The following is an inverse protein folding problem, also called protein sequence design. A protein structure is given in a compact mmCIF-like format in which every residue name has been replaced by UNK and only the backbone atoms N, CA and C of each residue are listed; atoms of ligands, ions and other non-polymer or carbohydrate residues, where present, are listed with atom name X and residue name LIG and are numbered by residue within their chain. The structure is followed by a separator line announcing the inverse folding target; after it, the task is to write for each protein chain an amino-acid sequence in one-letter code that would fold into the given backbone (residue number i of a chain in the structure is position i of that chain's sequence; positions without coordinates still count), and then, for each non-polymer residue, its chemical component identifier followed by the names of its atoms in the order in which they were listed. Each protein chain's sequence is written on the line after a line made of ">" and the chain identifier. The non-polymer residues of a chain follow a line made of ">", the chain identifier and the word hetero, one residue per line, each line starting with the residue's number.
data_IF_000654439078
#
_entry.id   IF_000654439078
#
_cell.length_a   1.000
_cell.length_b   1.000
_cell.length_c   1.000
_cell.angle_alpha   90.00
_cell.angle_beta   90.00
_cell.angle_gamma   90.00
#
_symmetry.space_group_name_H-M   'P 1'
#
loop_
_entity.id
_entity.type
_entity.pdbx_description
1 polymer ?
#
# COMPACT_ATOMS: atom_id res chain seq x y z
N UNK A 1 7.60 31.35 14.43
CA UNK A 1 8.06 29.84 14.55
C UNK A 1 6.92 28.86 14.51
N UNK A 2 5.63 28.38 13.80
CA UNK A 2 4.70 27.59 14.84
C UNK A 2 5.40 26.60 15.51
N UNK A 3 4.64 26.53 16.87
CA UNK A 3 5.29 25.81 17.09
C UNK A 3 4.21 24.48 16.90
N UNK A 4 5.07 23.09 16.87
CA UNK A 4 4.39 21.81 16.67
C UNK A 4 3.48 21.33 17.68
N UNK A 5 2.44 20.81 17.01
CA UNK A 5 1.20 20.90 17.63
C UNK A 5 1.55 19.54 18.33
N UNK A 6 1.12 19.24 19.84
CA UNK A 6 1.19 17.69 20.50
C UNK A 6 0.64 16.86 19.59
N UNK A 7 1.09 15.40 20.77
CA UNK A 7 0.31 14.32 20.08
C UNK A 7 -1.39 14.98 20.47
N UNK A 8 -1.45 15.17 21.60
CA UNK A 8 -2.43 15.28 22.25
C UNK A 8 -3.98 16.26 21.12
N UNK A 9 -3.47 17.34 21.10
CA UNK A 9 -4.07 17.86 20.16
C UNK A 9 -3.99 17.47 18.81
N UNK A 10 -3.05 16.72 17.91
CA UNK A 10 -3.62 16.07 16.78
C UNK A 10 -4.65 15.09 17.00
N UNK A 11 -4.85 14.66 18.15
CA UNK A 11 -5.91 13.19 18.42
C UNK A 11 -7.20 14.27 18.81
N UNK A 12 -7.25 15.31 19.70
CA UNK A 12 -8.37 15.75 19.71
C UNK A 12 -8.94 16.41 18.19
N UNK A 13 -8.31 17.29 17.23
CA UNK A 13 -8.21 16.99 16.22
C UNK A 13 -8.45 16.48 15.07
N UNK A 14 -8.12 15.35 15.14
CA UNK A 14 -8.48 14.12 14.56
C UNK A 14 -9.72 13.38 14.98
N UNK A 15 -10.34 13.62 16.30
CA UNK A 15 -11.44 13.31 16.81
C UNK A 15 -12.94 14.04 16.29
N UNK A 16 -12.87 15.49 16.38
CA UNK A 16 -13.24 16.68 15.65
C UNK A 16 -13.72 16.03 14.22
N UNK A 17 -12.42 15.88 13.32
CA UNK A 17 -12.90 15.91 11.82
C UNK A 17 -13.83 14.71 12.18
N UNK A 18 -13.10 13.37 12.65
CA UNK A 18 -14.02 11.95 12.23
C UNK A 18 -15.42 12.50 13.10
N UNK A 19 -16.20 13.44 13.58
CA UNK A 19 -17.43 13.55 14.17
C UNK A 19 -17.67 13.92 12.74
N UNK A 20 -17.31 15.21 12.54
CA UNK A 20 -17.90 16.04 11.09
C UNK A 20 -18.13 15.05 10.25
N UNK A 21 -16.99 14.19 9.53
CA UNK A 21 -17.41 13.10 8.57
C UNK A 21 -18.60 12.16 8.60
N UNK A 22 -18.62 11.82 10.30
CA UNK A 22 -19.79 10.52 10.62
C UNK A 22 -21.08 11.41 10.44
N UNK A 23 -20.94 12.73 10.57
CA UNK A 23 -22.43 13.05 10.56
C UNK A 23 -22.31 13.31 8.89
N UNK A 24 -21.38 13.91 8.12
CA UNK A 24 -21.44 14.27 6.80
C UNK A 24 -22.12 12.89 6.60
N UNK A 25 -21.60 11.77 6.67
CA UNK A 25 -22.09 10.61 5.90
C UNK A 25 -23.43 9.70 6.93
N UNK A 26 -23.97 10.52 7.62
CA UNK A 26 -25.03 10.06 8.11
C UNK A 26 -26.42 10.91 7.73
N UNK A 27 -26.20 12.24 7.82
CA UNK A 27 -26.91 12.87 6.80
C UNK A 27 -27.52 12.30 5.01
N UNK A 28 -26.37 11.52 4.16
CA UNK A 28 -26.54 10.68 3.53
C UNK A 28 -26.81 9.35 3.55
N UNK A 29 -27.06 9.05 4.77
CA UNK A 29 -27.59 7.57 4.99
C UNK A 29 -26.38 6.46 5.09
N UNK A 30 -25.21 6.91 4.75
CA UNK A 30 -24.34 6.22 4.75
C UNK A 30 -23.60 5.59 6.76
N UNK A 31 -23.18 4.59 6.82
CA UNK A 31 -22.42 4.04 7.78
C UNK A 31 -20.93 4.45 7.82
N UNK A 32 -20.24 4.44 8.63
CA UNK A 32 -18.90 4.39 8.74
C UNK A 32 -18.64 2.92 9.49
N UNK A 33 -17.83 2.24 8.74
CA UNK A 33 -17.70 1.16 9.17
C UNK A 33 -15.92 0.89 10.17
N UNK A 34 -16.48 1.21 11.63
CA UNK A 34 -14.96 0.99 12.21
C UNK A 34 -14.29 -0.44 12.18
N UNK A 35 -14.73 -1.61 11.96
CA UNK A 35 -13.71 -2.45 11.34
C UNK A 35 -12.73 -2.39 10.62
N UNK A 36 -13.46 -1.66 9.44
CA UNK A 36 -12.10 -1.53 8.51
C UNK A 36 -11.98 -0.16 8.08
N UNK A 37 -11.96 0.89 9.14
CA UNK A 37 -11.48 1.92 9.39
C UNK A 37 -9.99 1.62 10.24
N UNK A 38 -8.91 2.14 9.85
CA UNK A 38 -7.62 2.32 10.77
C UNK A 38 -6.93 3.63 10.35
N UNK A 39 -6.30 3.98 11.67
CA UNK A 39 -5.75 4.84 12.06
C UNK A 39 -3.67 4.22 11.90
N UNK A 40 -3.21 5.26 11.22
CA UNK A 40 -1.89 4.79 11.09
C UNK A 40 -0.85 6.23 11.34
N UNK A 41 0.44 6.09 12.03
CA UNK A 41 1.08 7.60 12.16
C UNK A 41 2.26 7.16 11.06
N UNK A 42 2.60 8.45 10.48
CA UNK A 42 3.71 8.43 9.47
C UNK A 42 4.89 9.42 9.93
N UNK A 43 5.70 8.55 10.76
CA UNK A 43 6.89 9.39 11.23
C UNK A 43 8.39 8.99 11.19
N UNK A 44 9.68 9.78 11.07
CA UNK A 44 11.22 9.05 10.90
C UNK A 44 11.36 8.78 12.20
N UNK A 45 10.80 8.96 13.11
CA UNK A 45 11.15 8.74 14.62
C UNK A 45 10.32 7.29 15.07
N UNK A 46 10.73 6.05 15.24
CA UNK A 46 10.57 5.21 15.30
C UNK A 46 9.09 5.43 16.48
N UNK A 47 9.64 6.04 17.60
CA UNK A 47 8.94 5.93 18.86
C UNK A 47 7.22 6.48 18.47
N UNK A 48 7.79 7.44 17.74
CA UNK A 48 6.32 8.55 17.22
C UNK A 48 5.56 7.76 16.71
N UNK A 49 6.20 6.83 15.56
CA UNK A 49 5.47 5.85 14.46
C UNK A 49 4.49 4.63 15.06
N UNK A 50 4.85 4.60 16.39
CA UNK A 50 4.53 3.43 17.20
C UNK A 50 3.57 3.82 18.28
N UNK A 51 3.18 5.35 17.84
CA UNK A 51 2.39 5.58 19.55
C UNK A 51 1.18 4.73 19.01
N UNK A 52 0.33 4.50 19.99
CA UNK A 52 -1.07 4.16 20.28
C UNK A 52 -1.94 5.82 19.89
N UNK A 53 -2.86 5.65 19.02
CA UNK A 53 -3.51 6.81 18.69
C UNK A 53 -4.77 6.82 19.17
N UNK A 54 -5.36 7.81 19.77
CA UNK A 54 -6.58 7.63 20.34
C UNK A 54 -7.69 8.35 19.56
N UNK A 55 -8.10 7.41 18.08
CA UNK A 55 -8.94 8.87 17.17
C UNK A 55 -10.26 7.52 17.54
N UNK A 56 -11.49 7.60 17.87
CA UNK A 56 -12.88 7.07 18.10
C UNK A 56 -13.79 7.46 17.06
N UNK A 57 -14.63 6.47 16.19
CA UNK A 57 -16.05 6.61 15.73
C UNK A 57 -16.79 5.93 16.59
N UNK A 58 -18.32 6.70 17.00
CA UNK A 58 -18.90 6.07 17.38
C UNK A 58 -18.64 5.59 18.35
N UNK A 59 -18.32 6.35 19.70
CA UNK A 59 -17.69 5.74 20.81
C UNK A 59 -16.51 3.93 20.57
N UNK A 60 -15.91 3.88 19.56
CA UNK A 60 -14.99 2.60 19.26
C UNK A 60 -13.64 3.54 18.61
N UNK A 61 -12.20 3.00 19.40
CA UNK A 61 -11.14 3.47 19.33
C UNK A 61 -11.26 2.46 17.62
N UNK A 62 -10.94 3.08 16.95
CA UNK A 62 -10.01 2.86 15.36
C UNK A 62 -8.28 2.18 15.91
N UNK A 63 -8.19 0.76 14.95
CA UNK A 63 -7.26 0.31 15.26
C UNK A 63 -6.13 0.87 15.03
N UNK A 64 -5.05 0.37 15.28
CA UNK A 64 -3.64 1.27 15.28
C UNK A 64 -3.10 0.32 14.29
N UNK A 65 -3.00 0.76 13.13
CA UNK A 65 -2.10 -0.18 11.94
C UNK A 65 -0.69 -0.05 11.11
N UNK A 66 0.47 -0.17 11.91
CA UNK A 66 1.56 0.05 11.11
C UNK A 66 2.15 0.47 9.79
N UNK A 67 1.46 -0.59 8.89
CA UNK A 67 1.57 -1.11 7.28
C UNK A 67 -0.14 -1.07 7.00
N UNK A 68 -0.31 -0.20 6.88
CA UNK A 68 -1.92 -0.43 6.05
C UNK A 68 -1.88 -0.44 4.74
N UNK A 69 -3.08 -1.03 4.10
CA UNK A 69 -2.84 -1.30 2.81
C UNK A 69 -3.80 -0.23 2.47
N UNK A 70 -3.16 0.50 1.13
CA UNK A 70 -4.40 1.53 1.23
C UNK A 70 -4.26 1.44 -1.02
N UNK A 71 -5.59 1.26 -1.10
CA UNK A 71 -5.27 0.68 -2.57
C UNK A 71 -4.14 -0.18 -3.35
N UNK A 72 -4.56 -1.40 -2.56
CA UNK A 72 -3.57 -2.54 -3.21
C UNK A 72 -1.92 -2.08 -2.49
N UNK A 73 -1.71 -0.96 -2.29
CA UNK A 73 0.08 -0.23 -1.54
C UNK A 73 -0.11 -0.15 -0.40
N UNK A 74 1.05 -1.12 0.75
CA UNK A 74 1.62 -0.95 1.75
C UNK A 74 2.17 0.34 2.17
N UNK A 75 1.50 1.60 2.92
CA UNK A 75 2.13 2.57 3.58
C UNK A 75 3.18 2.45 4.81
N UNK A 76 4.42 2.02 4.67
CA UNK A 76 5.11 1.99 6.19
C UNK A 76 5.44 3.24 6.27
N UNK A 77 5.83 3.80 7.40
CA UNK A 77 5.68 4.61 8.42
C UNK A 77 6.39 5.40 7.87
N UNK A 78 7.49 5.14 7.26
CA UNK A 78 8.74 6.31 6.65
C UNK A 78 8.06 6.23 4.77
N UNK A 79 7.08 5.94 4.25
CA UNK A 79 6.98 6.18 2.96
C UNK A 79 8.28 5.60 2.38
N UNK A 80 8.47 5.03 2.68
CA UNK A 80 10.12 4.13 1.60
C UNK A 80 9.21 2.77 0.86
N UNK A 81 8.16 2.23 1.13
CA UNK A 81 7.62 1.19 0.41
C UNK A 81 8.48 -0.23 0.57
N UNK A 82 9.34 -0.05 1.46
CA UNK A 82 10.30 -1.47 1.43
C UNK A 82 9.04 -2.80 1.57
N UNK A 83 8.35 -2.76 2.15
CA UNK A 83 7.97 -3.89 2.16
C UNK A 83 6.35 -4.24 1.20
N UNK A 84 5.60 -2.73 0.67
CA UNK A 84 5.12 -3.25 -0.89
C UNK A 84 6.14 -3.92 -1.76
N UNK A 85 7.46 -3.56 -1.83
CA UNK A 85 8.40 -3.57 -2.68
C UNK A 85 8.37 -4.95 -2.98
N UNK A 86 8.75 -5.71 -1.67
CA UNK A 86 9.06 -7.07 -1.36
C UNK A 86 7.83 -7.63 -1.76
N UNK A 87 6.71 -7.77 -1.56
CA UNK A 87 5.36 -8.38 -2.51
C UNK A 87 5.55 -8.26 -3.40
N UNK A 88 5.50 -7.06 -4.21
CA UNK A 88 5.41 -6.95 -5.64
C UNK A 88 6.86 -7.71 -6.27
N UNK A 89 7.96 -7.44 -5.84
CA UNK A 89 9.16 -8.35 -6.11
C UNK A 89 8.58 -9.83 -6.41
N UNK A 90 7.84 -10.37 -4.81
CA UNK A 90 7.63 -11.74 -5.22
C UNK A 90 6.52 -12.27 -5.94
N UNK A 91 5.20 -11.32 -6.08
CA UNK A 91 4.50 -11.74 -7.33
C UNK A 91 4.56 -11.33 -8.36
N UNK A 92 5.68 -10.65 -8.76
CA UNK A 92 6.09 -10.54 -10.05
C UNK A 92 7.27 -12.21 -10.55
N UNK A 93 8.30 -12.24 -9.11
CA UNK A 93 8.78 -13.40 -9.91
C UNK A 93 8.32 -14.82 -9.98
N UNK A 94 6.83 -14.86 -8.92
CA UNK A 94 6.22 -15.86 -9.85
C UNK A 94 5.31 -16.09 -11.04
N UNK A 95 5.10 -14.74 -11.41
CA UNK A 95 4.63 -14.79 -12.39
C UNK A 95 5.76 -14.99 -13.99
N UNK A 96 6.86 -14.54 -13.51
CA UNK A 96 7.93 -14.52 -14.30
C UNK A 96 8.13 -16.16 -14.46
N UNK A 97 8.37 -16.81 -13.10
CA UNK A 97 8.33 -18.55 -13.12
C UNK A 97 7.39 -19.71 -13.98
N UNK A 98 6.22 -18.70 -14.44
CA UNK A 98 5.07 -18.89 -14.45
C UNK A 98 5.26 -18.90 -16.63
N UNK A 99 5.80 -17.41 -17.17
CA UNK A 99 6.46 -17.01 -18.44
C UNK A 99 7.27 -18.41 -18.71
N UNK A 100 8.33 -18.22 -18.13
CA UNK A 100 9.43 -19.40 -18.60
C UNK A 100 9.05 -20.96 -18.72
N UNK A 101 7.67 -21.45 -17.63
CA UNK A 101 7.33 -22.67 -18.35
C UNK A 101 6.66 -23.15 -19.65
N UNK A 102 6.42 -21.43 -19.82
CA UNK A 102 5.46 -21.26 -20.83
C UNK A 102 6.52 -20.98 -22.34
N UNK A 103 7.92 -20.98 -21.67
CA UNK A 103 9.05 -20.38 -23.20
C UNK A 103 9.66 -21.66 -23.29
N UNK A 104 9.09 -23.22 -23.16
CA UNK A 104 9.63 -24.42 -23.25
C UNK A 104 10.15 -24.31 -25.19
N UNK A 105 10.97 -25.21 -25.38
CA UNK A 105 11.35 -25.24 -27.13
C UNK A 105 10.96 -26.44 -27.58
N UNK A 106 10.30 -27.40 -26.87
CA UNK A 106 9.41 -28.34 -27.80
C UNK A 106 7.75 -28.16 -27.89
N UNK A 107 7.00 -27.76 -26.57
CA UNK A 107 5.70 -27.66 -26.50
C UNK A 107 5.23 -25.91 -25.85
N UNK A 108 6.48 -25.06 -26.08
CA UNK A 108 6.14 -23.84 -25.61
C UNK A 108 5.38 -22.64 -26.42
N UNK A 109 4.38 -21.97 -25.60
CA UNK A 109 4.23 -20.91 -26.61
C UNK A 109 4.91 -20.02 -27.31
N UNK A 110 4.44 -19.67 -28.58
CA UNK A 110 4.64 -18.82 -29.56
C UNK A 110 5.00 -17.24 -29.09
N UNK A 111 6.32 -16.78 -29.94
CA UNK A 111 6.82 -15.17 -29.07
C UNK A 111 5.50 -14.06 -28.63
N UNK A 112 4.64 -14.34 -29.80
CA UNK A 112 3.79 -13.47 -29.95
C UNK A 112 2.45 -13.60 -28.17
N UNK A 113 2.78 -14.46 -28.03
CA UNK A 113 1.86 -15.14 -27.24
C UNK A 113 2.55 -14.77 -25.53
N UNK A 114 3.93 -15.28 -25.48
CA UNK A 114 4.92 -15.03 -24.44
C UNK A 114 5.10 -13.84 -24.17
N UNK A 115 5.03 -12.68 -25.30
CA UNK A 115 4.84 -11.09 -25.16
C UNK A 115 3.75 -10.83 -24.50
N UNK A 116 2.55 -11.25 -25.07
CA UNK A 116 1.01 -10.30 -24.33
C UNK A 116 1.08 -11.44 -22.96
N UNK A 117 1.72 -12.37 -22.96
CA UNK A 117 1.77 -13.02 -21.48
C UNK A 117 2.07 -12.14 -20.63
N UNK A 118 3.50 -11.71 -20.74
CA UNK A 118 4.59 -11.17 -19.81
C UNK A 118 3.73 -9.97 -19.64
N UNK A 119 3.69 -9.22 -20.55
CA UNK A 119 2.87 -8.09 -20.61
C UNK A 119 1.82 -7.76 -19.67
N UNK A 120 0.56 -8.78 -19.67
CA UNK A 120 -0.97 -8.58 -18.88
C UNK A 120 -0.39 -9.84 -17.80
N UNK A 121 0.28 -10.03 -17.27
CA UNK A 121 0.89 -10.81 -16.02
C UNK A 121 2.43 -10.27 -15.53
N UNK A 122 3.10 -9.81 -15.31
CA UNK A 122 4.29 -9.68 -15.49
C UNK A 122 4.37 -7.81 -15.01
N UNK A 123 3.87 -6.97 -15.83
CA UNK A 123 4.17 -5.33 -16.22
C UNK A 123 3.08 -5.15 -15.75
N UNK A 124 1.77 -5.54 -15.69
CA UNK A 124 0.75 -5.19 -15.11
C UNK A 124 0.33 -5.54 -13.23
N UNK A 125 1.09 -6.42 -12.88
CA UNK A 125 1.65 -6.41 -11.39
C UNK A 125 2.53 -5.76 -11.02
N UNK A 126 3.67 -5.24 -11.71
CA UNK A 126 5.11 -4.56 -11.63
C UNK A 126 4.63 -3.05 -11.48
N UNK A 127 3.62 -2.98 -12.60
CA UNK A 127 3.52 -1.00 -12.99
C UNK A 127 2.12 -0.99 -11.87
N UNK A 128 1.86 -1.33 -11.24
CA UNK A 128 0.53 -0.58 -10.71
C UNK A 128 0.66 0.40 -9.09
N UNK A 129 0.29 1.13 -9.65
CA UNK A 129 0.69 2.52 -8.94
C UNK A 129 2.00 2.52 -8.64
N UNK A 130 2.82 2.43 -9.90
CA UNK A 130 4.08 2.91 -9.63
C UNK A 130 4.33 4.38 -9.75
N UNK A 131 3.22 5.38 -9.80
CA UNK A 131 4.02 6.70 -9.51
C UNK A 131 3.75 6.85 -8.07
N UNK A 132 3.65 5.86 -7.82
CA UNK A 132 3.52 5.93 -5.85
C UNK A 132 4.61 5.92 -5.20
N UNK A 133 5.27 4.64 -5.33
CA UNK A 133 6.29 3.82 -5.11
C UNK A 133 7.57 3.72 -5.77
N UNK A 134 7.53 4.41 -7.41
CA UNK A 134 8.50 3.99 -8.26
C UNK A 134 9.72 4.76 -7.85
N UNK A 135 9.92 6.20 -6.91
CA UNK A 135 10.95 6.78 -6.59
C UNK A 135 11.40 6.58 -5.00
N UNK A 136 11.00 5.46 -4.78
CA UNK A 136 11.27 4.19 -3.24
C UNK A 136 12.78 4.12 -3.69
N UNK A 137 14.26 4.00 -2.81
CA UNK A 137 15.14 3.40 -2.42
C UNK A 137 15.10 2.12 -2.92
N UNK A 138 13.70 1.59 -2.68
CA UNK A 138 13.97 -0.09 -2.98
C UNK A 138 13.55 -0.57 -3.92
N UNK A 139 12.83 0.50 -5.56
CA UNK A 139 12.41 0.12 -6.44
C UNK A 139 13.10 -0.55 -7.19
N UNK A 140 14.44 -0.91 -7.16
CA UNK A 140 15.63 -1.51 -7.61
C UNK A 140 14.95 -3.14 -7.70
N UNK A 141 14.35 -3.37 -6.50
CA UNK A 141 13.85 -5.13 -6.18
C UNK A 141 12.79 -5.53 -7.70
N UNK A 142 12.21 -4.60 -7.80
CA UNK A 142 10.85 -4.58 -8.69
C UNK A 142 11.90 -4.81 -10.07
N UNK A 143 12.60 -3.72 -10.19
CA UNK A 143 13.02 -3.93 -11.70
C UNK A 143 14.21 -4.87 -12.19
N UNK A 144 14.57 -5.01 -10.72
CA UNK A 144 15.40 -6.60 -11.12
C UNK A 144 14.35 -7.83 -11.35
N UNK A 145 13.36 -8.22 -11.09
CA UNK A 145 12.58 -8.98 -11.20
C UNK A 145 11.63 -8.86 -12.45
N UNK A 146 11.48 -7.86 -13.39
CA UNK A 146 11.00 -7.62 -14.38
C UNK A 146 12.11 -7.88 -15.03
N UNK A 147 13.33 -7.31 -15.11
CA UNK A 147 14.18 -7.63 -16.61
C UNK A 147 14.54 -9.23 -16.05
N UNK A 148 14.13 -9.87 -15.77
CA UNK A 148 14.17 -11.51 -15.86
C UNK A 148 13.08 -12.51 -16.42
N UNK A 149 12.35 -11.32 -17.22
CA UNK A 149 10.63 -11.97 -17.56
C UNK A 149 10.64 -12.68 -19.04
N UNK A 150 12.17 -12.25 -19.99
CA UNK A 150 12.21 -12.93 -20.80
C UNK A 150 13.83 -12.80 -21.39
#
# INVERSE_FOLDING_TARGET
>A
MLSRPTWKAMEEGLNEDMGTLVAYLRRWRLQLSVGKSVAAAYHLSTREARRELEVRVDNKCLAVQQAPKYLGVRLDRTLSFKQHLEEVKAKVTSRVALIRRLAGTTWGASAKTLRISTQALVFSAAEYCAPVWSRSPHARKVDVAINTSL
#
